data_IF_498283051402
#
_entry.id   IF_498283051402
#
_cell.length_a   1.000
_cell.length_b   1.000
_cell.length_c   1.000
_cell.angle_alpha   90.00
_cell.angle_beta   90.00
_cell.angle_gamma   90.00
#
_symmetry.space_group_name_H-M   'P 1'
#
loop_
_entity.id
_entity.type
_entity.pdbx_description
1 polymer ?
#
# COMPACT_ATOMS: atom_id res chain seq x y z
N UNK A 1 -11.86 84.36 7.62
CA UNK A 1 -11.60 83.45 8.73
C UNK A 1 -11.97 82.14 7.67
N UNK A 2 -12.65 82.06 6.48
CA UNK A 2 -12.83 81.25 6.13
C UNK A 2 -11.73 79.84 5.34
N UNK A 3 -10.40 80.49 5.26
CA UNK A 3 -9.76 79.74 4.53
C UNK A 3 -8.97 78.72 4.97
N UNK A 4 -8.61 79.02 6.57
CA UNK A 4 -8.26 78.50 7.84
C UNK A 4 -8.87 77.04 8.00
N UNK A 5 -10.12 77.18 7.72
CA UNK A 5 -11.16 76.03 8.46
C UNK A 5 -11.27 74.54 7.31
N UNK A 6 -10.61 75.00 6.04
CA UNK A 6 -10.54 74.15 4.91
C UNK A 6 -9.65 73.25 4.43
N UNK A 7 -8.18 73.76 5.50
CA UNK A 7 -6.98 73.01 5.55
C UNK A 7 -7.14 71.90 6.60
N UNK A 8 -7.78 72.02 7.43
CA UNK A 8 -8.40 71.19 8.60
C UNK A 8 -9.22 70.50 8.55
N UNK A 9 -10.02 70.08 7.63
CA UNK A 9 -10.73 69.00 7.32
C UNK A 9 -10.45 68.11 6.76
N UNK A 10 -9.04 68.14 5.55
CA UNK A 10 -8.27 67.52 4.94
C UNK A 10 -7.63 66.38 5.39
N UNK A 11 -6.95 66.74 6.53
CA UNK A 11 -6.41 66.08 7.35
C UNK A 11 -6.65 64.21 7.94
N UNK A 12 -8.14 63.95 8.16
CA UNK A 12 -8.17 63.35 8.72
C UNK A 12 -8.44 61.49 8.02
N UNK A 13 -8.02 62.01 6.66
CA UNK A 13 -8.63 60.74 5.75
C UNK A 13 -7.27 59.68 5.43
N UNK A 14 -6.23 59.98 6.68
CA UNK A 14 -4.75 59.63 6.37
C UNK A 14 -4.58 58.30 7.23
N UNK A 15 -5.32 57.66 8.41
CA UNK A 15 -5.65 57.12 9.77
C UNK A 15 -6.53 55.78 9.71
N UNK A 16 -6.67 55.23 8.14
CA UNK A 16 -7.17 53.96 8.19
C UNK A 16 -6.56 52.89 7.79
N UNK A 17 -5.34 52.54 7.37
CA UNK A 17 -4.82 51.37 6.94
C UNK A 17 -5.06 50.23 8.15
N UNK A 18 -6.51 49.25 8.39
CA UNK A 18 -6.56 48.32 8.97
C UNK A 18 -5.42 47.17 8.86
N UNK A 19 -4.66 47.10 9.86
CA UNK A 19 -3.99 46.07 10.10
C UNK A 19 -3.89 44.34 10.30
N UNK A 20 -5.44 44.18 10.15
CA UNK A 20 -6.27 43.25 10.46
C UNK A 20 -6.35 42.68 8.77
N UNK A 21 -6.02 42.69 7.40
CA UNK A 21 -6.06 42.27 6.54
C UNK A 21 -4.50 41.80 6.20
N UNK A 22 -3.34 42.01 7.06
CA UNK A 22 -2.41 41.26 7.10
C UNK A 22 -2.63 39.82 7.92
N UNK A 23 -2.90 39.95 8.64
CA UNK A 23 -3.11 38.30 9.56
C UNK A 23 -3.95 37.90 8.94
N UNK A 24 -4.68 37.88 8.65
CA UNK A 24 -5.54 37.06 7.77
C UNK A 24 -5.35 36.16 6.58
N UNK A 25 -4.47 37.02 5.68
CA UNK A 25 -3.40 36.46 4.99
C UNK A 25 -2.59 35.33 5.08
N UNK A 26 -1.96 35.91 6.42
CA UNK A 26 -0.84 34.39 6.68
C UNK A 26 -1.28 33.03 7.13
N UNK A 27 -2.66 33.33 7.91
CA UNK A 27 -3.61 32.10 8.74
C UNK A 27 -3.98 31.65 7.06
N UNK A 28 -4.47 32.19 6.05
CA UNK A 28 -5.17 31.50 5.09
C UNK A 28 -4.05 30.96 4.53
N UNK A 29 -2.92 31.39 3.60
CA UNK A 29 -1.64 31.01 3.14
C UNK A 29 -0.95 29.84 4.33
N UNK A 30 -1.19 29.94 5.34
CA UNK A 30 -1.15 28.65 6.13
C UNK A 30 -1.82 27.62 5.85
N UNK A 31 -3.30 27.82 6.28
CA UNK A 31 -4.27 26.78 5.51
C UNK A 31 -4.02 26.51 4.20
N UNK A 32 -4.26 27.42 3.28
CA UNK A 32 -3.79 26.80 1.89
C UNK A 32 -2.11 26.15 1.56
N UNK A 33 -1.14 26.11 2.43
CA UNK A 33 0.07 25.33 2.70
C UNK A 33 -0.34 23.94 3.44
N UNK A 34 -1.12 23.95 4.00
CA UNK A 34 -1.80 22.88 4.92
C UNK A 34 -2.84 21.94 3.78
N UNK A 35 -3.34 22.47 3.01
CA UNK A 35 -4.62 21.99 2.28
C UNK A 35 -4.00 21.45 0.94
N UNK A 36 -2.72 21.53 0.81
CA UNK A 36 -1.82 21.55 -0.45
C UNK A 36 -2.29 20.26 -1.08
N UNK A 37 -3.01 19.54 -1.58
CA UNK A 37 -3.12 18.60 -2.39
C UNK A 37 -2.19 17.87 -2.90
N UNK A 38 -1.30 16.78 -2.07
CA UNK A 38 -0.39 16.48 -3.06
C UNK A 38 -0.77 15.24 -3.80
N UNK A 39 -0.01 15.48 -5.52
CA UNK A 39 -0.73 14.25 -6.12
C UNK A 39 0.41 13.74 -6.06
N UNK A 40 -0.03 11.87 -5.27
CA UNK A 40 0.84 11.03 -5.46
C UNK A 40 0.79 10.53 -6.88
N UNK A 41 1.90 9.88 -7.36
CA UNK A 41 2.72 9.69 -8.46
C UNK A 41 2.21 8.02 -8.72
N UNK A 42 1.90 7.51 -10.24
CA UNK A 42 1.45 6.06 -10.11
C UNK A 42 3.02 5.33 -9.62
N UNK A 43 4.04 5.73 -10.02
CA UNK A 43 5.86 5.07 -9.79
C UNK A 43 5.57 5.53 -8.10
N UNK A 44 5.43 6.71 -7.39
CA UNK A 44 5.17 6.75 -6.17
C UNK A 44 4.18 5.48 -5.18
N UNK A 45 3.10 5.10 -6.38
CA UNK A 45 2.46 4.23 -5.86
C UNK A 45 3.27 3.01 -6.07
N UNK A 46 3.73 2.62 -6.53
CA UNK A 46 4.30 1.10 -7.45
C UNK A 46 5.87 1.04 -6.34
N UNK A 47 6.34 1.81 -5.80
CA UNK A 47 7.42 2.21 -5.29
C UNK A 47 6.53 1.46 -3.66
N UNK A 48 5.87 2.54 -2.88
CA UNK A 48 5.29 2.22 -1.92
C UNK A 48 4.65 1.12 -1.53
N UNK A 49 3.98 -0.19 -2.44
CA UNK A 49 3.76 -0.98 -2.82
C UNK A 49 4.78 -1.91 -2.74
N UNK A 50 6.14 -2.15 -3.90
CA UNK A 50 7.14 -2.86 -3.22
C UNK A 50 8.03 -2.77 -2.25
N UNK A 51 7.92 -1.54 -1.81
CA UNK A 51 8.64 -1.34 0.03
C UNK A 51 7.33 -2.59 0.86
N UNK A 52 6.55 -1.82 0.79
CA UNK A 52 5.27 -2.26 2.05
C UNK A 52 5.50 -4.02 1.53
N UNK A 53 5.18 -4.50 0.06
CA UNK A 53 5.42 -5.55 0.19
C UNK A 53 6.18 -6.62 0.46
N UNK A 54 7.59 -6.11 0.61
CA UNK A 54 8.67 -6.47 0.80
C UNK A 54 8.52 -7.01 2.41
N UNK A 55 8.51 -5.72 3.14
CA UNK A 55 8.10 -6.09 4.47
C UNK A 55 6.91 -6.68 5.15
N UNK A 56 5.77 -6.93 4.39
CA UNK A 56 4.40 -7.04 5.33
C UNK A 56 4.62 -8.96 4.90
N UNK A 57 5.11 -8.99 3.71
CA UNK A 57 5.58 -10.68 2.91
C UNK A 57 6.81 -11.14 3.64
N UNK A 58 8.07 -10.86 3.70
CA UNK A 58 8.35 -10.99 4.91
C UNK A 58 7.93 -11.60 6.40
N UNK A 59 7.42 -10.40 7.05
CA UNK A 59 6.63 -10.61 8.21
C UNK A 59 5.53 -11.78 8.24
N UNK A 60 4.81 -11.80 7.24
CA UNK A 60 3.66 -13.13 7.12
C UNK A 60 4.05 -14.46 7.19
N UNK A 61 5.26 -14.57 6.22
CA UNK A 61 6.03 -15.52 5.82
C UNK A 61 6.35 -16.50 7.45
N UNK A 62 7.50 -15.29 7.67
CA UNK A 62 8.06 -15.71 9.00
C UNK A 62 6.76 -15.90 10.21
N UNK A 63 5.44 -15.43 10.28
CA UNK A 63 4.91 -15.85 11.11
C UNK A 63 3.77 -16.84 10.94
N UNK A 64 3.77 -16.89 9.93
CA UNK A 64 3.03 -18.22 9.39
C UNK A 64 3.74 -19.09 9.63
N UNK A 65 5.05 -19.36 9.44
CA UNK A 65 5.96 -20.39 9.83
C UNK A 65 6.09 -21.00 11.24
N UNK A 66 6.09 -19.85 12.24
CA UNK A 66 5.81 -20.01 13.79
C UNK A 66 4.78 -20.61 13.86
N UNK A 67 3.71 -20.04 12.99
CA UNK A 67 2.40 -20.85 13.84
C UNK A 67 2.00 -22.09 13.24
N UNK A 68 2.78 -22.72 12.00
CA UNK A 68 2.30 -24.05 11.37
C UNK A 68 3.76 -24.85 12.64
N UNK A 69 4.32 -24.43 13.17
CA UNK A 69 5.92 -24.77 14.24
C UNK A 69 4.59 -25.52 15.49
N UNK A 70 3.97 -24.48 15.90
CA UNK A 70 3.18 -24.70 17.15
C UNK A 70 1.86 -25.38 16.82
N UNK A 71 1.16 -25.12 15.86
CA UNK A 71 -0.14 -25.97 15.34
C UNK A 71 -0.35 -27.15 14.26
N UNK A 72 0.97 -27.77 13.82
CA UNK A 72 1.16 -28.52 13.01
C UNK A 72 -0.25 -29.39 12.39
N UNK A 73 -0.94 -29.42 13.39
CA UNK A 73 -2.61 -30.09 13.49
C UNK A 73 -3.70 -29.23 12.26
N UNK A 74 -3.05 -27.65 12.91
CA UNK A 74 -4.16 -27.14 11.95
C UNK A 74 -3.34 -25.88 10.67
N UNK A 75 -2.58 -26.56 9.90
CA UNK A 75 -1.71 -26.02 8.90
C UNK A 75 -2.51 -26.25 7.50
N UNK A 76 -3.58 -26.94 7.11
CA UNK A 76 -4.50 -26.89 6.34
C UNK A 76 -5.38 -25.71 6.37
N UNK A 77 -5.38 -25.32 7.39
CA UNK A 77 -6.70 -24.08 7.83
C UNK A 77 -5.59 -23.23 7.72
N UNK A 78 -4.48 -22.88 8.16
CA UNK A 78 -3.38 -21.46 7.93
C UNK A 78 -3.00 -21.24 6.83
N UNK A 79 -2.88 -22.32 5.94
CA UNK A 79 -2.18 -22.52 4.56
C UNK A 79 -3.51 -21.51 3.71
N UNK A 80 -4.65 -22.57 3.99
CA UNK A 80 -5.71 -21.94 3.20
C UNK A 80 -6.10 -20.86 3.17
N UNK A 81 -5.92 -19.96 4.17
CA UNK A 81 -6.54 -18.18 4.87
C UNK A 81 -5.30 -18.37 5.90
N UNK A 82 -4.25 -17.87 5.16
CA UNK A 82 -2.93 -17.20 6.51
C UNK A 82 -3.59 -15.82 7.02
N UNK A 83 -4.74 -15.58 6.83
CA UNK A 83 -5.35 -13.94 8.06
C UNK A 83 -5.87 -14.53 8.87
N UNK A 84 -5.36 -16.09 9.43
CA UNK A 84 -5.88 -17.13 10.82
C UNK A 84 -5.08 -16.53 11.37
N UNK A 85 -3.58 -16.08 11.07
CA UNK A 85 -2.11 -16.12 12.28
C UNK A 85 -2.47 -14.59 12.69
N UNK A 86 -2.84 -14.44 14.10
CA UNK A 86 -2.73 -12.80 14.31
C UNK A 86 -1.97 -11.72 14.23
N UNK A 87 -0.92 -11.63 13.29
CA UNK A 87 0.03 -10.95 12.82
C UNK A 87 -0.33 -10.52 11.74
N UNK A 88 -0.95 -11.80 10.93
CA UNK A 88 -0.85 -11.74 9.43
C UNK A 88 -2.41 -10.67 9.23
N UNK A 89 -3.13 -11.06 9.64
CA UNK A 89 -4.23 -10.30 10.14
C UNK A 89 -4.47 -8.99 10.71
N UNK A 90 -3.63 -8.47 11.51
CA UNK A 90 -3.28 -7.88 11.77
C UNK A 90 -2.24 -6.38 10.79
N UNK A 91 -1.33 -7.02 9.95
CA UNK A 91 -1.24 -6.21 9.21
C UNK A 91 -1.96 -6.24 7.72
N UNK A 92 -3.38 -6.80 7.58
CA UNK A 92 -4.12 -6.76 6.81
C UNK A 92 -4.97 -5.37 6.83
N UNK A 93 -5.41 -5.44 8.29
CA UNK A 93 -6.49 -3.78 8.76
C UNK A 93 -4.98 -3.37 8.56
N UNK A 94 -3.53 -2.64 9.21
CA UNK A 94 -2.74 -1.61 9.47
C UNK A 94 -2.91 -1.06 7.57
N UNK A 95 -2.39 -2.11 6.69
CA UNK A 95 -1.69 -1.62 5.65
C UNK A 95 -3.50 -1.51 4.47
N UNK A 96 -4.19 -2.00 5.37
CA UNK A 96 -5.63 -2.30 4.20
C UNK A 96 -5.23 -3.27 3.10
N UNK A 97 -4.22 -4.17 3.19
CA UNK A 97 -4.51 -5.12 1.94
C UNK A 97 -4.76 -6.58 2.32
N UNK A 98 -4.90 -7.06 1.05
CA UNK A 98 -5.65 -8.49 1.42
C UNK A 98 -4.30 -9.27 1.18
N UNK A 99 -4.12 -10.25 1.89
CA UNK A 99 -3.02 -11.06 2.15
C UNK A 99 -3.38 -12.85 2.10
N UNK A 100 -2.63 -13.18 0.50
CA UNK A 100 -3.47 -14.44 0.46
C UNK A 100 -2.18 -15.60 0.06
N UNK A 101 -1.76 -17.18 -0.16
CA UNK A 101 -1.37 -17.80 -0.74
C UNK A 101 -1.90 -18.47 -1.96
N UNK A 102 -1.41 -18.32 -3.03
CA UNK A 102 -1.59 -19.20 -4.19
C UNK A 102 -0.91 -20.85 -4.06
N UNK A 103 -1.26 -21.15 -5.02
CA UNK A 103 -0.58 -22.51 -5.24
C UNK A 103 -1.09 -22.82 -6.90
N UNK A 104 -0.47 -23.78 -7.01
CA UNK A 104 -0.86 -24.65 -8.55
C UNK A 104 -1.83 -24.92 -8.97
N UNK A 105 -2.97 -24.84 -8.13
CA UNK A 105 -4.10 -24.93 -7.96
C UNK A 105 -4.97 -23.59 -8.71
N UNK A 106 -4.35 -22.46 -8.36
CA UNK A 106 -5.20 -21.38 -8.63
C UNK A 106 -5.29 -20.82 -9.81
N UNK A 107 -4.24 -21.68 -10.73
CA UNK A 107 -3.95 -20.77 -12.07
C UNK A 107 -5.47 -20.83 -12.82
N UNK A 108 -6.32 -21.42 -12.62
CA UNK A 108 -7.66 -21.36 -13.24
C UNK A 108 -8.54 -21.06 -12.24
N UNK A 109 -8.46 -20.32 -11.04
CA UNK A 109 -9.59 -19.78 -10.11
C UNK A 109 -9.83 -18.38 -10.58
N UNK A 110 -11.18 -18.27 -11.18
CA UNK A 110 -12.17 -17.74 -11.38
C UNK A 110 -12.36 -16.13 -11.05
N UNK A 111 -11.96 -16.33 -9.81
CA UNK A 111 -11.59 -14.91 -8.38
C UNK A 111 -10.22 -14.15 -9.07
N UNK A 112 -9.28 -14.74 -9.52
CA UNK A 112 -8.11 -14.04 -9.90
C UNK A 112 -8.42 -13.28 -10.85
N UNK A 113 -7.82 -11.64 -11.38
CA UNK A 113 -7.94 -11.34 -12.73
C UNK A 113 -7.20 -11.69 -13.68
N UNK A 114 -7.18 -11.88 -14.64
CA UNK A 114 -6.48 -12.70 -16.05
C UNK A 114 -4.96 -12.36 -15.64
N UNK A 115 -4.53 -10.89 -15.50
CA UNK A 115 -2.93 -10.77 -15.45
C UNK A 115 -2.41 -11.64 -14.20
N UNK A 116 -3.41 -11.85 -13.27
CA UNK A 116 -2.85 -12.88 -12.04
C UNK A 116 -2.66 -14.05 -12.94
N UNK A 117 -3.71 -14.65 -13.30
CA UNK A 117 -3.61 -15.95 -13.69
C UNK A 117 -2.39 -15.88 -14.69
N UNK A 118 -2.35 -15.48 -15.73
CA UNK A 118 -0.55 -15.29 -16.52
C UNK A 118 0.46 -15.03 -15.59
N UNK A 119 0.65 -14.26 -14.57
CA UNK A 119 1.43 -14.34 -13.83
C UNK A 119 1.61 -15.61 -12.87
N UNK A 120 1.25 -15.98 -12.60
CA UNK A 120 0.83 -17.37 -12.20
C UNK A 120 1.53 -18.27 -12.75
N UNK A 121 0.64 -18.40 -14.10
CA UNK A 121 1.29 -20.10 -14.76
C UNK A 121 2.71 -19.37 -15.17
N UNK A 122 3.62 -17.80 -15.23
CA UNK A 122 4.64 -17.64 -15.68
C UNK A 122 5.83 -18.14 -14.40
N UNK A 123 5.29 -18.10 -13.29
CA UNK A 123 5.65 -18.25 -12.07
C UNK A 123 5.97 -20.04 -11.81
N UNK A 124 4.87 -20.60 -12.28
CA UNK A 124 5.12 -22.15 -12.34
C UNK A 124 5.75 -22.67 -13.53
N UNK A 125 5.39 -22.30 -14.71
CA UNK A 125 6.64 -22.58 -15.39
C UNK A 125 8.21 -22.08 -15.22
N UNK A 126 8.76 -20.94 -14.37
CA UNK A 126 9.81 -21.15 -13.66
C UNK A 126 10.15 -22.28 -12.98
N UNK A 127 9.29 -21.90 -11.91
CA UNK A 127 9.45 -23.16 -10.56
C UNK A 127 9.67 -24.68 -11.12
N UNK A 128 9.04 -25.23 -12.27
CA UNK A 128 9.18 -26.23 -13.36
C UNK A 128 10.70 -26.27 -13.81
N UNK A 129 10.92 -25.37 -14.25
CA UNK A 129 11.98 -25.21 -15.05
C UNK A 129 13.33 -24.82 -13.97
N UNK A 130 13.53 -25.40 -12.91
CA UNK A 130 14.14 -24.52 -11.55
C UNK A 130 14.80 -23.19 -11.79
N UNK A 131 14.26 -22.73 -12.57
CA UNK A 131 14.51 -20.77 -12.34
C UNK A 131 14.65 -20.71 -11.32
N UNK A 132 15.23 -19.13 -11.67
CA UNK A 132 15.31 -18.24 -10.14
C UNK A 132 14.02 -17.37 -10.09
N UNK A 133 13.04 -17.36 -8.87
CA UNK A 133 11.96 -16.62 -8.69
C UNK A 133 12.43 -15.71 -8.20
N UNK A 134 11.76 -14.47 -8.75
CA UNK A 134 11.79 -13.32 -7.78
C UNK A 134 10.27 -12.92 -7.42
N UNK A 135 10.47 -11.58 -6.46
CA UNK A 135 9.38 -10.76 -5.82
C UNK A 135 8.46 -10.28 -7.57
N UNK A 136 7.51 -9.68 -7.53
CA UNK A 136 6.88 -8.46 -8.44
C UNK A 136 5.68 -7.79 -8.10
N UNK A 137 5.86 -6.74 -8.98
CA UNK A 137 4.54 -5.72 -8.41
C UNK A 137 4.11 -5.41 -9.85
N UNK A 138 2.76 -5.34 -10.01
CA UNK A 138 2.28 -4.98 -10.68
C UNK A 138 1.12 -4.26 -10.85
N UNK A 139 0.40 -3.33 -11.18
CA UNK A 139 -0.91 -2.58 -11.63
C UNK A 139 -1.77 -3.53 -12.05
N UNK A 140 -3.20 -4.41 -11.63
CA UNK A 140 -3.71 -4.83 -12.65
C UNK A 140 -4.96 -4.03 -12.80
N UNK A 141 -5.12 -3.01 -12.33
CA UNK A 141 -6.55 -2.24 -12.97
C UNK A 141 -6.73 -0.78 -12.64
N UNK A 142 -7.04 0.11 -12.73
CA UNK A 142 -7.15 1.39 -12.08
C UNK A 142 -7.03 1.85 -10.58
N UNK A 143 -7.03 1.00 -10.16
CA UNK A 143 -7.54 0.51 -8.77
C UNK A 143 -6.87 -0.21 -7.75
N UNK A 144 -6.26 -1.46 -8.07
CA UNK A 144 -5.39 -2.41 -7.30
C UNK A 144 -4.16 -2.38 -7.60
N UNK A 145 -3.09 -2.69 -6.86
CA UNK A 145 -1.69 -3.11 -7.47
C UNK A 145 -1.84 -4.59 -6.77
N UNK A 146 -1.04 -5.39 -7.33
CA UNK A 146 -0.76 -6.69 -6.46
C UNK A 146 0.69 -6.83 -6.60
N UNK A 147 0.98 -7.21 -5.17
CA UNK A 147 2.75 -7.39 -5.27
C UNK A 147 2.84 -9.11 -4.92
N UNK A 148 3.84 -9.75 -5.48
CA UNK A 148 4.01 -11.07 -4.96
C UNK A 148 5.16 -11.55 -5.06
N UNK A 149 4.86 -12.35 -3.96
CA UNK A 149 6.60 -13.24 -3.68
C UNK A 149 6.42 -14.94 -3.27
N UNK A 150 7.35 -15.45 -3.88
CA UNK A 150 7.43 -16.86 -3.82
C UNK A 150 7.82 -17.14 -2.24
N UNK A 151 6.83 -17.91 -2.42
CA UNK A 151 6.98 -18.13 -0.78
C UNK A 151 7.80 -19.32 -0.42
N UNK A 152 8.47 -19.31 0.85
CA UNK A 152 9.68 -20.21 1.19
C UNK A 152 9.61 -21.64 1.14
N UNK A 153 10.40 -22.40 0.82
CA UNK A 153 10.40 -23.81 0.38
C UNK A 153 9.86 -24.58 1.67
N UNK A 154 10.00 -24.75 3.08
CA UNK A 154 9.33 -24.70 3.94
C UNK A 154 7.65 -24.52 4.12
N UNK A 155 7.55 -23.35 3.60
CA UNK A 155 5.69 -23.03 3.71
C UNK A 155 5.48 -24.20 2.57
N UNK A 156 5.58 -24.40 1.27
CA UNK A 156 5.63 -25.02 0.44
C UNK A 156 5.47 -26.68 0.47
N UNK A 157 6.20 -27.13 1.34
CA UNK A 157 6.31 -28.59 1.98
C UNK A 157 5.07 -28.58 2.72
N UNK A 158 5.20 -27.66 3.57
CA UNK A 158 4.15 -27.73 4.92
C UNK A 158 2.57 -27.55 4.25
N UNK A 159 2.45 -26.58 3.77
CA UNK A 159 1.03 -26.70 2.72
C UNK A 159 0.76 -27.10 1.73
N UNK A 160 1.57 -28.03 0.56
CA UNK A 160 1.39 -28.61 -0.36
C UNK A 160 1.48 -29.92 -0.03
N UNK A 161 2.53 -30.44 1.05
CA UNK A 161 2.94 -31.48 1.01
C UNK A 161 3.46 -32.37 -0.45
N UNK A 162 3.73 -33.28 -0.94
CA UNK A 162 4.57 -34.07 -1.67
C UNK A 162 4.20 -33.58 -2.95
N UNK A 163 3.06 -32.68 -3.21
CA UNK A 163 2.53 -32.19 -4.81
C UNK A 163 3.42 -31.37 -5.55
N UNK A 164 3.53 -31.86 -6.44
CA UNK A 164 4.89 -31.51 -7.25
C UNK A 164 3.68 -30.50 -8.67
N UNK A 165 4.66 -29.11 -9.12
CA UNK A 165 5.61 -28.51 -8.55
C UNK A 165 4.92 -28.13 -6.98
N UNK A 166 6.09 -28.25 -6.20
CA UNK A 166 6.03 -27.60 -4.90
C UNK A 166 6.13 -26.17 -5.11
N UNK A 167 4.81 -25.06 -4.84
CA UNK A 167 5.33 -23.80 -5.46
C UNK A 167 4.06 -23.17 -4.85
N UNK A 168 4.75 -21.80 -3.58
CA UNK A 168 3.36 -21.42 -3.33
C UNK A 168 3.86 -20.69 -3.56
N UNK A 169 3.07 -18.96 -3.77
CA UNK A 169 3.11 -17.49 -4.08
C UNK A 169 2.53 -16.72 -3.03
N UNK A 170 2.63 -16.07 -2.35
CA UNK A 170 2.40 -14.58 -1.56
C UNK A 170 1.83 -13.73 -2.25
N UNK A 171 0.19 -13.59 -2.32
CA UNK A 171 -0.19 -12.95 -3.33
C UNK A 171 -0.94 -11.59 -2.26
N UNK A 172 -0.08 -10.32 -2.43
CA UNK A 172 -0.68 -8.88 -1.65
C UNK A 172 -1.32 -8.11 -2.14
N UNK A 173 -2.88 -7.86 -2.61
CA UNK A 173 -3.46 -7.12 -3.19
C UNK A 173 -3.92 -6.03 -2.01
N UNK A 174 -3.56 -4.44 -3.02
CA UNK A 174 -3.25 -3.30 -2.50
C UNK A 174 -4.50 -2.61 -3.40
N UNK A 175 -5.74 -1.99 -2.81
CA UNK A 175 -6.51 -1.13 -2.69
C UNK A 175 -5.78 0.50 -3.11
N UNK A 176 -5.62 1.31 -4.66
CA UNK A 176 -4.89 2.46 -4.51
C UNK A 176 -5.10 3.24 -3.46
N UNK A 177 -6.71 3.48 -3.55
CA UNK A 177 -7.40 4.67 -2.24
C UNK A 177 -7.02 3.79 -0.87
N UNK A 178 -6.58 2.96 -0.41
CA UNK A 178 -6.10 2.85 1.04
C UNK A 178 -4.62 3.06 1.39
N UNK A 179 -3.62 2.73 0.07
CA UNK A 179 -2.35 3.31 -0.13
C UNK A 179 -2.03 4.81 0.07
N UNK A 180 -3.65 5.62 -0.64
CA UNK A 180 -3.21 7.06 -0.23
C UNK A 180 -3.90 7.50 0.86
N UNK A 181 -4.57 6.74 1.55
CA UNK A 181 -4.99 7.04 2.94
C UNK A 181 -3.61 6.86 4.04
N UNK A 182 -3.20 6.06 3.67
CA UNK A 182 -2.68 5.44 4.85
C UNK A 182 -0.56 5.76 4.21
N UNK A 183 -0.48 6.09 3.28
CA UNK A 183 0.98 6.58 2.98
C UNK A 183 1.61 7.89 3.60
N UNK A 184 2.64 8.27 3.76
CA UNK A 184 3.25 9.47 4.66
C UNK A 184 3.59 10.39 3.72
N UNK A 185 2.83 11.05 2.45
CA UNK A 185 3.31 11.63 1.55
C UNK A 185 4.55 12.34 1.84
N UNK A 186 4.91 12.69 2.80
CA UNK A 186 5.98 13.52 3.53
C UNK A 186 7.75 12.34 3.12
N UNK A 187 7.43 11.38 3.17
CA UNK A 187 8.33 10.34 2.81
C UNK A 187 8.29 9.53 1.67
N UNK A 188 7.29 10.05 0.72
CA UNK A 188 7.42 9.47 -0.69
C UNK A 188 8.59 10.40 -1.22
N UNK A 189 9.60 9.08 -1.70
CA UNK A 189 10.90 9.66 -2.75
C UNK A 189 10.17 9.68 -4.39
N UNK A 190 10.72 10.81 -4.73
CA UNK A 190 10.78 11.32 -6.00
C UNK A 190 11.34 10.35 -6.91
#
# INVERSE_FOLDING_TARGET
MNRILSCLALSICFFSCNNKRLENTKELSTEIKASKIVRVTNTQLIYTVDEWGKKISKLSQKSLLEALAKNPENAAELCSDPSKVAIIGALQKEYGVKISLLTASDTNNINLNKKEQELLQAYLYSASSNAPLSDNVQPLNDTTVVYNLPADIQICKTCLGDKKPSFALWRLLFDKKEILRKVDVKKLKD
#
